data_IF_071961509314
#
_entry.id   IF_071961509314
#
_cell.length_a   1.000
_cell.length_b   1.000
_cell.length_c   1.000
_cell.angle_alpha   90.00
_cell.angle_beta   90.00
_cell.angle_gamma   90.00
#
_symmetry.space_group_name_H-M   'P 1'
#
loop_
_entity.id
_entity.type
_entity.pdbx_description
1 polymer ?
#
# COMPACT_ATOMS: atom_id res chain seq x y z
N UNK A 1 -35.14 -22.64 32.01
CA UNK A 1 -34.18 -21.15 31.84
C UNK A 1 -33.20 -21.85 31.34
N UNK A 2 -33.25 -21.14 29.52
CA UNK A 2 -32.06 -21.10 28.71
C UNK A 2 -31.82 -20.41 27.81
N UNK A 3 -32.49 -18.98 27.71
CA UNK A 3 -32.46 -18.18 26.57
C UNK A 3 -31.24 -16.88 26.79
N UNK A 4 -30.93 -16.63 27.55
CA UNK A 4 -30.03 -15.72 28.33
C UNK A 4 -28.03 -15.77 27.18
N UNK A 5 -27.92 -17.09 27.51
CA UNK A 5 -27.09 -17.51 26.69
C UNK A 5 -26.66 -17.05 25.50
N UNK A 6 -27.99 -17.44 24.62
CA UNK A 6 -27.70 -17.29 23.36
C UNK A 6 -27.97 -15.57 22.93
N UNK A 7 -28.77 -14.99 23.38
CA UNK A 7 -28.87 -13.77 23.31
C UNK A 7 -27.78 -12.68 22.95
N UNK A 8 -26.76 -13.29 24.24
CA UNK A 8 -25.22 -11.96 24.22
C UNK A 8 -24.30 -12.61 23.17
N UNK A 9 -24.81 -13.93 22.27
CA UNK A 9 -23.88 -14.40 21.43
C UNK A 9 -24.50 -14.18 20.61
N UNK A 10 -25.84 -14.03 19.98
CA UNK A 10 -26.24 -13.11 19.09
C UNK A 10 -26.11 -11.34 18.86
N UNK A 11 -26.01 -10.91 20.10
CA UNK A 11 -25.43 -9.68 19.94
C UNK A 11 -23.91 -9.49 19.96
N UNK A 12 -23.13 -10.32 20.22
CA UNK A 12 -21.74 -9.79 20.36
C UNK A 12 -21.66 -10.55 19.15
N UNK A 13 -22.24 -11.16 18.13
CA UNK A 13 -21.94 -11.22 16.54
C UNK A 13 -22.54 -9.98 15.89
N UNK A 14 -23.81 -9.37 16.31
CA UNK A 14 -24.15 -7.99 15.54
C UNK A 14 -23.27 -7.12 15.70
N UNK A 15 -22.72 -6.72 16.70
CA UNK A 15 -21.75 -6.02 17.09
C UNK A 15 -20.49 -6.27 16.46
N UNK A 16 -19.82 -7.25 16.67
CA UNK A 16 -18.78 -7.28 15.19
C UNK A 16 -19.01 -7.54 14.09
N UNK A 17 -19.79 -7.52 13.52
CA UNK A 17 -20.47 -7.65 12.46
C UNK A 17 -21.36 -6.21 11.62
N UNK A 18 -21.27 -5.37 12.57
CA UNK A 18 -21.47 -4.05 11.97
C UNK A 18 -20.14 -3.44 11.00
N UNK A 19 -20.52 -3.05 10.03
CA UNK A 19 -19.77 -3.10 8.76
C UNK A 19 -19.12 -1.73 9.43
N UNK A 20 -19.99 -0.82 9.60
CA UNK A 20 -19.59 0.62 9.96
C UNK A 20 -18.61 0.84 11.15
N UNK A 21 -18.79 -0.06 12.53
CA UNK A 21 -17.29 0.00 13.06
C UNK A 21 -16.27 -0.42 12.57
N UNK A 22 -16.07 -1.70 11.57
CA UNK A 22 -15.63 -2.57 11.33
C UNK A 22 -14.40 -1.69 10.43
N UNK A 23 -15.13 -0.84 9.84
CA UNK A 23 -14.28 0.18 8.70
C UNK A 23 -13.31 1.18 9.70
N UNK A 24 -14.39 1.74 10.43
CA UNK A 24 -13.25 2.71 11.60
C UNK A 24 -12.38 2.20 11.92
N UNK A 25 -12.32 0.57 12.55
CA UNK A 25 -11.25 -0.13 13.15
C UNK A 25 -10.05 -0.17 12.16
N UNK A 26 -10.71 -0.20 11.05
CA UNK A 26 -9.71 -0.92 9.89
C UNK A 26 -8.85 0.20 9.72
N UNK A 27 -9.93 1.26 9.12
CA UNK A 27 -8.98 2.52 8.80
C UNK A 27 -7.86 3.04 9.97
N UNK A 28 -8.41 3.32 11.09
CA UNK A 28 -7.11 3.18 12.41
C UNK A 28 -6.23 2.62 12.62
N UNK A 29 -6.55 1.12 12.20
CA UNK A 29 -5.42 0.75 12.11
C UNK A 29 -4.85 0.47 10.85
N UNK A 30 -4.89 0.94 9.66
CA UNK A 30 -4.20 1.60 8.47
C UNK A 30 -3.69 2.61 8.97
N UNK A 31 -4.04 3.75 9.80
CA UNK A 31 -3.12 4.68 10.49
C UNK A 31 -2.12 4.42 11.34
N UNK A 32 -2.68 3.39 12.44
CA UNK A 32 -1.40 3.00 13.01
C UNK A 32 -0.71 1.69 12.53
N UNK A 33 -0.80 1.43 11.34
CA UNK A 33 0.17 0.56 10.59
C UNK A 33 1.34 1.74 9.36
N UNK A 34 0.38 3.08 8.87
CA UNK A 34 1.32 3.83 8.74
C UNK A 34 2.23 4.74 9.26
N UNK A 35 2.10 5.02 10.80
CA UNK A 35 2.71 5.02 12.00
C UNK A 35 3.79 3.84 12.56
N UNK A 36 4.22 2.90 11.93
CA UNK A 36 4.79 2.15 12.24
C UNK A 36 6.64 2.82 11.99
N UNK A 37 7.30 2.51 12.78
CA UNK A 37 8.81 2.75 12.73
C UNK A 37 9.05 2.14 11.55
N UNK A 38 9.49 2.93 10.35
CA UNK A 38 9.88 3.14 9.11
C UNK A 38 11.95 2.79 9.34
N UNK A 39 12.63 1.77 8.54
CA UNK A 39 13.67 2.21 9.16
C UNK A 39 14.26 3.27 7.73
N UNK A 40 13.57 3.38 6.60
CA UNK A 40 14.14 4.60 5.41
C UNK A 40 12.90 5.27 5.52
N UNK A 41 13.28 6.04 5.00
CA UNK A 41 12.28 7.13 3.50
C UNK A 41 12.49 6.65 2.13
N UNK A 42 11.47 6.63 1.38
CA UNK A 42 11.91 6.11 -0.02
C UNK A 42 11.17 7.49 -1.24
N UNK A 43 11.79 7.70 -1.97
CA UNK A 43 10.65 8.44 -2.75
C UNK A 43 10.48 7.22 -4.06
N UNK A 44 9.22 7.57 -4.99
CA UNK A 44 8.44 7.41 -5.92
C UNK A 44 9.71 6.53 -7.16
N UNK A 45 10.73 7.47 -7.00
CA UNK A 45 11.76 7.82 -8.25
C UNK A 45 12.66 7.19 -8.15
N UNK A 46 12.75 6.32 -7.00
CA UNK A 46 14.01 5.43 -6.17
C UNK A 46 14.09 4.34 -6.61
N UNK A 47 12.50 3.54 -6.90
CA UNK A 47 11.85 2.10 -7.23
C UNK A 47 12.69 2.02 -8.93
N UNK A 48 13.08 0.81 -8.81
CA UNK A 48 12.83 0.11 -10.14
C UNK A 48 11.68 -0.44 -10.82
N UNK A 49 11.19 -0.76 -11.89
CA UNK A 49 9.75 -0.86 -12.89
C UNK A 49 10.62 -2.02 -13.59
N UNK A 50 9.47 -3.12 -12.99
CA UNK A 50 9.38 -4.41 -14.00
C UNK A 50 7.92 -4.24 -14.49
N UNK A 51 8.06 -4.12 -16.19
CA UNK A 51 6.67 -3.43 -16.75
C UNK A 51 6.37 -5.16 -17.50
N UNK A 52 5.51 -6.28 -16.89
CA UNK A 52 4.62 -7.35 -17.51
C UNK A 52 3.75 -6.92 -18.50
N UNK A 53 3.80 -6.00 -18.72
CA UNK A 53 2.46 -6.02 -19.80
C UNK A 53 1.22 -5.17 -19.02
N UNK A 54 0.56 -6.33 -18.47
CA UNK A 54 -1.00 -6.48 -17.64
C UNK A 54 -0.78 -5.40 -16.20
N UNK A 55 0.77 -6.18 -15.47
CA UNK A 55 0.56 -5.37 -14.04
C UNK A 55 2.03 -4.76 -14.05
N UNK A 56 1.89 -3.77 -13.59
CA UNK A 56 3.54 -2.70 -13.76
C UNK A 56 3.87 -3.09 -11.84
N UNK A 57 5.18 -3.71 -11.64
CA UNK A 57 5.33 -4.04 -10.08
C UNK A 57 6.66 -2.71 -9.90
N UNK A 58 6.75 -2.08 -9.29
CA UNK A 58 7.69 -1.41 -8.38
C UNK A 58 8.02 -2.18 -7.37
N UNK A 59 9.81 -1.85 -7.09
CA UNK A 59 10.70 -2.34 -6.54
C UNK A 59 11.73 -1.56 -5.92
N UNK A 60 12.10 -1.72 -4.60
CA UNK A 60 13.36 -1.56 -3.96
C UNK A 60 14.27 -2.57 -2.94
N UNK A 61 15.71 -2.42 -3.31
CA UNK A 61 16.48 -3.28 -2.70
C UNK A 61 16.44 -3.20 -1.30
N UNK A 62 16.67 -4.25 -0.59
CA UNK A 62 16.47 -4.18 0.82
C UNK A 62 17.82 -4.62 0.94
N UNK A 63 18.38 -4.40 1.96
CA UNK A 63 19.67 -4.63 3.09
C UNK A 63 19.94 -5.83 2.96
N UNK A 64 18.92 -6.85 3.43
CA UNK A 64 19.32 -8.31 3.63
C UNK A 64 19.25 -8.96 1.81
N UNK A 65 19.28 -8.48 1.06
CA UNK A 65 19.20 -8.44 -0.78
C UNK A 65 17.92 -9.82 -0.77
N UNK A 66 16.42 -8.93 -0.24
CA UNK A 66 15.15 -9.26 -0.77
C UNK A 66 14.64 -7.78 -1.49
N UNK A 67 13.85 -7.89 -1.38
CA UNK A 67 12.99 -6.56 -2.40
C UNK A 67 11.46 -6.28 -1.41
N UNK A 68 11.61 -4.66 -1.11
CA UNK A 68 10.08 -4.17 -1.42
C UNK A 68 9.58 -4.42 -2.73
N UNK A 69 8.17 -4.67 -2.66
CA UNK A 69 7.30 -4.41 -3.59
C UNK A 69 6.25 -3.66 -3.51
N UNK A 70 5.77 -2.94 -4.16
CA UNK A 70 4.14 -2.75 -4.93
C UNK A 70 3.92 -3.00 -6.20
N UNK A 71 2.48 -2.97 -6.37
CA UNK A 71 2.27 -2.96 -7.62
C UNK A 71 1.54 -2.05 -8.21
N UNK A 72 0.84 -1.78 -9.61
CA UNK A 72 -0.07 -0.92 -10.16
C UNK A 72 -1.13 -1.09 -9.48
N UNK A 73 -2.01 -2.34 -9.32
CA UNK A 73 -2.73 -2.73 -8.84
C UNK A 73 -3.46 -1.92 -7.56
N UNK A 74 -2.27 -2.36 -6.44
CA UNK A 74 -2.51 -1.92 -5.06
C UNK A 74 -1.96 -0.31 -5.22
N UNK A 75 -1.46 0.27 -6.05
CA UNK A 75 -1.53 1.96 -6.07
C UNK A 75 -2.80 2.13 -6.90
N UNK A 76 -3.53 1.63 -7.25
CA UNK A 76 -4.68 1.56 -7.96
C UNK A 76 -6.00 1.76 -6.62
N UNK A 77 -6.33 1.13 -5.99
CA UNK A 77 -6.50 0.94 -4.82
C UNK A 77 -6.36 1.69 -3.83
N UNK A 78 -5.12 2.99 -3.71
CA UNK A 78 -4.96 4.09 -2.52
C UNK A 78 -4.93 5.15 -3.69
N UNK A 79 -6.22 5.19 -4.79
CA UNK A 79 -6.29 6.36 -5.33
C UNK A 79 -5.11 6.84 -6.22
N UNK A 80 -4.33 6.19 -6.89
CA UNK A 80 -3.52 6.79 -7.88
C UNK A 80 -3.85 5.65 -9.06
N UNK A 81 -3.16 6.18 -10.32
CA UNK A 81 -3.41 5.98 -11.77
C UNK A 81 -2.13 5.90 -12.40
N UNK A 82 -1.74 4.78 -12.48
CA UNK A 82 -0.38 5.26 -13.23
C UNK A 82 -0.73 5.49 -15.08
N UNK A 83 -0.02 5.88 -15.80
CA UNK A 83 0.07 6.23 -16.95
C UNK A 83 1.62 6.34 -17.45
N UNK A 84 1.56 5.41 -18.42
CA UNK A 84 2.41 4.81 -19.57
C UNK A 84 2.71 5.34 -20.73
N UNK A 85 3.78 5.90 -20.51
CA UNK A 85 4.30 6.43 -22.09
C UNK A 85 5.14 5.77 -22.81
N UNK A 86 5.84 6.06 -23.87
CA UNK A 86 6.82 5.08 -24.49
C UNK A 86 8.22 4.49 -23.78
N UNK A 87 8.39 5.64 -23.04
CA UNK A 87 9.78 5.18 -21.86
C UNK A 87 9.74 5.64 -20.17
N UNK A 88 8.23 6.30 -19.97
CA UNK A 88 8.39 6.42 -18.75
C UNK A 88 7.23 5.96 -18.23
N UNK A 89 7.15 5.87 -16.49
CA UNK A 89 5.79 5.33 -15.94
C UNK A 89 5.53 6.79 -15.11
N UNK A 90 4.76 7.55 -15.29
CA UNK A 90 4.23 8.44 -14.52
C UNK A 90 3.00 8.41 -13.46
N UNK A 91 3.18 8.47 -12.08
CA UNK A 91 1.97 8.61 -11.27
C UNK A 91 0.95 9.60 -11.04
N UNK A 92 -0.13 9.69 -11.34
CA UNK A 92 -0.83 10.28 -11.04
C UNK A 92 -2.08 9.76 -9.89
N UNK A 93 -2.20 11.41 -8.54
CA UNK A 93 -2.76 11.35 -7.75
C UNK A 93 -4.00 11.51 -7.85
N UNK A 94 -5.16 11.02 -7.74
CA UNK A 94 -7.09 11.07 -7.71
C UNK A 94 -6.70 12.29 -6.59
N UNK A 95 -6.21 12.21 -5.54
CA UNK A 95 -6.23 12.96 -4.76
C UNK A 95 -5.24 14.41 -4.37
N UNK A 96 -5.39 15.43 -4.28
CA UNK A 96 -4.62 16.37 -4.21
C UNK A 96 -3.35 16.16 -2.82
N UNK A 97 -3.50 15.32 -1.92
CA UNK A 97 -2.67 14.80 -0.70
C UNK A 97 -1.90 13.90 -1.14
N UNK A 98 -0.47 14.56 -0.54
CA UNK A 98 0.76 13.46 -0.81
C UNK A 98 0.27 12.63 0.22
N UNK A 99 0.63 11.46 -0.31
CA UNK A 99 0.26 9.63 0.22
C UNK A 99 1.66 9.12 0.85
N UNK A 100 1.54 8.70 1.88
CA UNK A 100 3.07 7.48 2.39
C UNK A 100 2.43 6.28 2.47
N UNK A 101 2.68 5.53 1.93
CA UNK A 101 2.73 3.82 2.03
C UNK A 101 3.98 3.15 3.10
N UNK A 102 3.52 2.19 3.95
CA UNK A 102 4.61 1.98 4.65
C UNK A 102 4.68 0.25 3.52
N UNK A 103 6.15 -0.19 3.34
CA UNK A 103 6.49 -1.57 2.60
C UNK A 103 6.83 -2.49 3.07
N UNK A 104 6.85 -3.79 4.10
CA UNK A 104 6.93 -4.39 4.64
C UNK A 104 8.29 -5.49 3.31
N UNK A 105 9.45 -5.44 3.95
CA UNK A 105 10.25 -6.81 3.30
C UNK A 105 10.04 -8.13 3.72
N UNK A 106 9.99 -8.82 2.53
CA UNK A 106 9.23 -10.49 2.88
C UNK A 106 10.24 -11.21 3.53
N UNK A 107 11.73 -11.42 3.51
CA UNK A 107 12.93 -11.60 4.11
C UNK A 107 13.30 -11.40 5.99
N UNK A 108 12.95 -10.10 5.60
CA UNK A 108 13.48 -9.43 7.39
C UNK A 108 11.91 -8.68 7.98
N UNK A 109 12.21 -7.80 9.11
CA UNK A 109 11.28 -7.15 10.01
C UNK A 109 11.22 -6.01 9.45
N UNK A 110 12.41 -5.65 8.66
CA UNK A 110 12.23 -4.09 8.30
C UNK A 110 11.19 -3.98 7.23
N UNK A 111 10.89 -2.20 7.41
CA UNK A 111 9.39 -1.71 7.01
C UNK A 111 10.42 -0.15 6.32
N UNK A 112 9.97 0.11 5.21
CA UNK A 112 10.46 1.71 4.44
C UNK A 112 9.02 1.86 4.43
N UNK A 113 8.82 3.44 4.29
CA UNK A 113 8.29 5.04 4.42
C UNK A 113 8.65 4.58 2.16
N UNK A 114 7.55 4.62 1.80
CA UNK A 114 7.15 5.26 0.22
C UNK A 114 6.36 6.36 0.46
N UNK A 115 7.38 7.22 -0.34
CA UNK A 115 6.52 8.85 -0.55
C UNK A 115 5.71 8.54 -1.95
N UNK A 116 4.76 8.90 -1.93
CA UNK A 116 3.47 9.06 -3.19
C UNK A 116 3.52 10.81 -3.53
N UNK A 117 4.30 11.51 -4.18
CA UNK A 117 3.99 12.69 -4.44
C UNK A 117 2.90 13.01 -5.44
N UNK A 118 1.66 14.03 -5.36
CA UNK A 118 0.91 14.39 -6.01
C UNK A 118 1.57 14.77 -7.24
N UNK A 119 2.42 15.31 -7.30
CA UNK A 119 3.17 16.08 -8.20
C UNK A 119 3.86 15.52 -9.66
N UNK A 120 2.95 14.60 -10.47
CA UNK A 120 3.99 13.74 -11.64
C UNK A 120 5.17 13.50 -11.36
N UNK A 121 5.28 12.57 -10.55
CA UNK A 121 6.97 11.60 -10.61
C UNK A 121 6.63 10.78 -11.72
N UNK A 122 7.93 10.61 -12.47
CA UNK A 122 8.20 10.32 -13.55
C UNK A 122 9.10 9.11 -13.08
N UNK A 123 9.24 7.94 -13.63
CA UNK A 123 10.10 6.42 -13.16
C UNK A 123 10.75 6.61 -14.66
N UNK A 124 11.86 6.43 -15.07
CA UNK A 124 12.44 6.10 -16.78
C UNK A 124 11.66 4.50 -16.43
N UNK A 125 11.59 3.73 -18.07
CA UNK A 125 12.03 2.14 -17.70
C UNK A 125 13.38 1.96 -18.71
N UNK A 126 14.35 1.08 -17.39
CA UNK A 126 15.63 0.56 -17.52
C UNK A 126 14.80 -0.81 -18.10
N UNK A 127 15.09 -0.08 -19.79
CA UNK A 127 14.98 -1.74 -21.28
C UNK A 127 16.38 -2.70 -20.66
N UNK A 128 16.12 -3.24 -19.96
CA UNK A 128 17.27 -4.50 -20.34
C UNK A 128 16.71 -5.20 -21.39
N UNK A 129 17.61 -4.90 -22.45
CA UNK A 129 17.89 -6.12 -23.84
C UNK A 129 17.93 -7.43 -23.58
#
# INVERSE_FOLDING_TARGET
MKSSRLLWKLRAWEFLGNIQSRGVYVTKLRELRQDAIASEDIIFEDLMVEDAGDVVEFFYQCRCSDYYSIDSLELGEMGFVLSRDRSTISLQSRNALPTSVVLPCGSCSLKVRLFLNAANTTLQRDHHL
#
